data_IF_690033137718
#
_entry.id   IF_690033137718
#
_cell.length_a   1.000
_cell.length_b   1.000
_cell.length_c   1.000
_cell.angle_alpha   90.00
_cell.angle_beta   90.00
_cell.angle_gamma   90.00
#
_symmetry.space_group_name_H-M   'P 1'
#
loop_
_entity.id
_entity.type
_entity.pdbx_description
1 polymer ?
#
# COMPACT_ATOMS: atom_id res chain seq x y z
N UNK A 1 -38.75 -35.32 42.26
CA UNK A 1 -38.95 -35.38 40.95
C UNK A 1 -40.51 -34.36 40.26
N UNK A 2 -40.21 -33.59 40.21
CA UNK A 2 -41.19 -32.68 39.71
C UNK A 2 -41.04 -30.98 38.86
N UNK A 3 -40.33 -31.55 37.61
CA UNK A 3 -40.49 -30.09 37.28
C UNK A 3 -40.40 -29.93 35.25
N UNK A 4 -40.09 -31.51 35.13
CA UNK A 4 -39.92 -32.06 33.30
C UNK A 4 -41.69 -31.54 32.95
N UNK A 5 -42.69 -32.34 33.71
CA UNK A 5 -44.40 -32.58 33.53
C UNK A 5 -44.94 -30.70 33.43
N UNK A 6 -43.67 -29.83 33.86
CA UNK A 6 -44.31 -28.33 33.16
C UNK A 6 -44.38 -27.82 31.90
N UNK A 7 -43.29 -28.32 31.29
CA UNK A 7 -42.71 -27.69 30.02
C UNK A 7 -42.70 -28.65 29.46
N UNK A 8 -44.04 -29.68 28.71
CA UNK A 8 -44.17 -30.50 27.98
C UNK A 8 -44.51 -29.75 26.68
N UNK A 9 -43.43 -29.62 25.18
CA UNK A 9 -43.64 -29.30 24.10
C UNK A 9 -44.71 -30.15 23.47
N UNK A 10 -44.88 -31.08 24.16
CA UNK A 10 -46.03 -31.93 22.82
C UNK A 10 -47.83 -31.38 22.81
N UNK A 11 -47.79 -30.70 24.57
CA UNK A 11 -48.74 -30.28 25.20
C UNK A 11 -48.92 -28.89 24.06
N UNK A 12 -48.29 -27.78 24.08
CA UNK A 12 -48.23 -26.88 22.98
C UNK A 12 -48.87 -26.88 22.19
N UNK A 13 -48.14 -28.07 21.46
CA UNK A 13 -47.94 -28.46 20.11
C UNK A 13 -49.36 -28.86 19.72
N UNK A 14 -49.91 -30.07 20.37
CA UNK A 14 -51.10 -30.07 20.60
C UNK A 14 -52.63 -29.20 20.83
N UNK A 15 -52.04 -28.06 21.73
CA UNK A 15 -53.13 -27.55 21.99
C UNK A 15 -53.30 -26.03 20.80
N UNK A 16 -52.16 -25.82 20.06
CA UNK A 16 -51.50 -25.27 18.80
C UNK A 16 -52.54 -26.05 17.65
N UNK A 17 -52.09 -27.33 17.51
CA UNK A 17 -53.46 -28.20 16.30
C UNK A 17 -54.52 -28.38 16.67
N UNK A 18 -54.83 -28.11 17.79
CA UNK A 18 -56.21 -28.19 17.80
C UNK A 18 -57.07 -26.80 17.33
N UNK A 19 -56.49 -25.54 17.66
CA UNK A 19 -56.52 -24.43 17.43
C UNK A 19 -56.88 -23.90 16.08
N UNK A 20 -55.72 -24.79 15.22
CA UNK A 20 -55.18 -24.53 13.77
C UNK A 20 -56.02 -25.09 13.11
N UNK A 21 -56.95 -26.09 13.52
CA UNK A 21 -58.02 -27.09 13.10
C UNK A 21 -59.76 -26.91 12.69
N UNK A 22 -59.36 -25.69 13.88
CA UNK A 22 -60.61 -24.95 14.43
C UNK A 22 -61.06 -24.12 12.81
N UNK A 23 -62.28 -24.49 12.50
CA UNK A 23 -62.86 -23.36 11.01
C UNK A 23 -63.17 -22.18 11.52
N UNK A 24 -61.82 -21.57 11.38
CA UNK A 24 -61.52 -20.25 11.52
C UNK A 24 -61.59 -19.42 10.16
N UNK A 25 -61.90 -18.54 9.30
CA UNK A 25 -61.72 -17.56 7.96
C UNK A 25 -60.53 -17.19 7.97
N UNK A 26 -60.01 -16.65 9.22
CA UNK A 26 -58.58 -15.77 9.53
C UNK A 26 -58.04 -16.83 9.54
N UNK A 27 -57.53 -18.17 9.65
CA UNK A 27 -57.00 -18.84 9.91
C UNK A 27 -55.00 -19.29 8.82
N UNK A 28 -55.37 -18.64 7.26
CA UNK A 28 -54.24 -18.21 6.47
C UNK A 28 -53.89 -16.99 6.60
N UNK A 29 -54.79 -15.99 6.46
CA UNK A 29 -53.97 -15.09 6.80
C UNK A 29 -53.09 -14.61 7.66
N UNK A 30 -53.38 -15.20 9.09
CA UNK A 30 -52.61 -14.86 10.32
C UNK A 30 -51.85 -15.28 9.84
N UNK A 31 -51.42 -16.93 9.45
CA UNK A 31 -50.34 -17.49 9.24
C UNK A 31 -49.38 -16.82 8.20
N UNK A 32 -50.20 -16.60 7.32
CA UNK A 32 -48.97 -15.71 5.67
C UNK A 32 -48.35 -14.40 6.60
N UNK A 33 -49.23 -13.60 7.21
CA UNK A 33 -48.74 -12.58 8.22
C UNK A 33 -47.96 -12.92 8.89
N UNK A 34 -47.89 -13.80 9.82
CA UNK A 34 -46.27 -13.91 10.74
C UNK A 34 -45.08 -14.76 10.03
N UNK A 35 -45.37 -15.50 8.76
CA UNK A 35 -44.43 -15.94 8.18
C UNK A 35 -43.56 -14.67 7.35
N UNK A 36 -44.51 -13.92 6.62
CA UNK A 36 -44.11 -13.16 6.08
C UNK A 36 -42.78 -11.79 6.92
N UNK A 37 -43.83 -11.45 8.12
CA UNK A 37 -43.19 -10.75 8.82
C UNK A 37 -41.75 -11.54 9.40
N UNK A 38 -41.51 -12.44 9.98
CA UNK A 38 -40.45 -13.31 9.98
C UNK A 38 -39.37 -13.01 9.08
N UNK A 39 -39.93 -13.52 7.71
CA UNK A 39 -39.53 -14.09 6.72
C UNK A 39 -38.61 -12.94 6.18
N UNK A 40 -39.33 -11.63 6.06
CA UNK A 40 -38.66 -10.52 5.43
C UNK A 40 -37.85 -9.85 6.29
N UNK A 41 -37.69 -10.07 7.41
CA UNK A 41 -36.60 -9.52 8.86
C UNK A 41 -35.53 -10.69 8.24
N UNK A 42 -35.63 -12.06 8.38
CA UNK A 42 -34.40 -12.73 7.79
C UNK A 42 -34.03 -12.65 6.45
N UNK A 43 -34.83 -12.80 5.88
CA UNK A 43 -34.53 -11.49 4.33
C UNK A 43 -33.51 -10.56 4.23
N UNK A 44 -33.65 -9.69 4.53
CA UNK A 44 -32.96 -8.12 5.45
C UNK A 44 -31.61 -8.94 5.12
N UNK A 45 -31.40 -9.55 6.20
CA UNK A 45 -30.06 -10.29 6.77
C UNK A 45 -29.05 -11.04 5.58
N UNK A 46 -29.70 -11.97 4.45
CA UNK A 46 -29.42 -12.55 3.87
C UNK A 46 -28.56 -11.38 2.42
N UNK A 47 -29.48 -9.73 2.76
CA UNK A 47 -28.58 -9.02 1.54
C UNK A 47 -27.41 -8.30 1.91
N UNK A 48 -26.84 -8.55 3.04
CA UNK A 48 -25.39 -8.28 3.51
C UNK A 48 -24.35 -9.28 2.47
N UNK A 49 -23.78 -8.29 1.45
CA UNK A 49 -22.85 -8.63 0.56
C UNK A 49 -21.50 -7.98 1.43
N UNK A 50 -20.47 -9.19 1.24
CA UNK A 50 -19.25 -9.44 2.03
C UNK A 50 -18.79 -8.93 0.93
N UNK A 51 -17.87 -7.75 1.00
CA UNK A 51 -17.37 -6.74 -0.51
C UNK A 51 -16.05 -8.33 -0.45
N UNK A 52 -15.81 -8.97 -1.56
CA UNK A 52 -14.62 -9.63 -1.57
C UNK A 52 -13.60 -8.86 -1.95
N UNK A 53 -12.07 -8.85 -1.44
CA UNK A 53 -10.94 -8.45 -2.19
C UNK A 53 -10.96 -7.96 -3.33
N UNK A 54 -10.59 -6.56 -3.36
CA UNK A 54 -10.14 -6.63 -5.25
C UNK A 54 -9.50 -7.60 -5.83
N UNK A 55 -9.65 -8.46 -6.82
CA UNK A 55 -8.97 -9.41 -7.52
C UNK A 55 -7.43 -8.27 -8.60
N UNK A 56 -6.45 -9.05 -7.83
CA UNK A 56 -5.40 -8.43 -8.06
C UNK A 56 -5.44 -7.94 -9.86
N UNK A 57 -4.86 -6.73 -10.15
CA UNK A 57 -4.85 -6.23 -11.65
C UNK A 57 -4.11 -6.94 -12.28
N UNK A 58 -4.07 -7.47 -13.56
CA UNK A 58 -3.44 -8.43 -14.68
C UNK A 58 -2.42 -7.42 -15.19
N UNK A 59 -1.14 -7.77 -14.51
CA UNK A 59 -0.42 -6.84 -15.34
C UNK A 59 0.45 -7.49 -16.61
N UNK A 60 0.38 -6.85 -17.82
CA UNK A 60 1.00 -7.57 -18.82
C UNK A 60 2.25 -6.69 -19.31
N UNK A 61 3.29 -7.38 -18.70
CA UNK A 61 4.66 -7.25 -18.83
C UNK A 61 5.16 -6.86 -20.52
N UNK A 62 5.23 -6.24 -21.40
CA UNK A 62 5.88 -5.97 -22.64
C UNK A 62 7.01 -5.87 -22.60
N UNK A 63 7.98 -7.29 -22.71
CA UNK A 63 9.03 -7.14 -23.10
C UNK A 63 9.73 -6.68 -24.27
N UNK A 64 10.70 -5.55 -24.57
CA UNK A 64 11.63 -5.63 -25.31
C UNK A 64 12.88 -5.95 -26.04
N UNK A 65 12.90 -6.89 -25.16
CA UNK A 65 14.53 -8.02 -25.18
C UNK A 65 13.38 -9.47 -25.95
N UNK A 66 14.79 -10.15 -26.69
CA UNK A 66 14.09 -11.38 -27.12
C UNK A 66 14.36 -12.32 -25.77
N UNK A 67 13.07 -12.96 -25.82
CA UNK A 67 13.12 -14.10 -24.79
C UNK A 67 14.32 -15.37 -24.57
N UNK A 68 14.53 -15.45 -25.69
CA UNK A 68 15.83 -16.58 -25.52
C UNK A 68 17.28 -15.82 -25.92
N UNK A 69 17.42 -15.02 -25.45
CA UNK A 69 18.70 -14.06 -25.48
C UNK A 69 19.46 -14.77 -24.07
N UNK A 70 21.16 -15.16 -25.07
CA UNK A 70 22.06 -15.67 -23.66
C UNK A 70 22.64 -14.66 -22.65
N UNK A 71 22.97 -15.39 -21.52
CA UNK A 71 23.76 -14.46 -20.77
C UNK A 71 25.06 -13.66 -21.44
N UNK A 72 25.56 -14.10 -22.15
CA UNK A 72 27.40 -14.08 -22.97
C UNK A 72 26.47 -12.32 -23.83
N UNK A 73 25.49 -12.60 -24.78
CA UNK A 73 24.72 -11.38 -25.57
C UNK A 73 23.92 -10.29 -24.15
N UNK A 74 23.65 -10.63 -23.38
CA UNK A 74 23.09 -9.18 -22.45
C UNK A 74 24.49 -8.57 -21.36
N UNK A 75 25.46 -9.55 -21.09
CA UNK A 75 26.62 -9.27 -21.54
C UNK A 75 27.54 -8.10 -22.07
N UNK A 76 27.48 -8.34 -23.35
CA UNK A 76 27.79 -7.91 -24.19
C UNK A 76 27.07 -6.85 -25.03
N UNK A 77 25.89 -6.58 -24.63
CA UNK A 77 25.33 -5.24 -24.75
C UNK A 77 25.10 -4.38 -23.96
N UNK A 78 25.37 -5.00 -22.82
CA UNK A 78 25.74 -4.30 -21.54
C UNK A 78 26.75 -3.02 -20.91
N UNK A 79 28.12 -4.21 -21.60
CA UNK A 79 29.23 -3.23 -21.88
C UNK A 79 29.39 -2.53 -22.93
N UNK A 80 28.75 -2.97 -24.33
CA UNK A 80 28.67 -1.56 -25.07
C UNK A 80 27.86 -0.55 -24.98
N UNK A 81 26.70 -0.69 -24.29
CA UNK A 81 25.88 0.51 -23.37
C UNK A 81 26.89 1.50 -22.64
N UNK A 82 27.58 0.38 -21.38
CA UNK A 82 27.78 1.02 -20.71
C UNK A 82 29.34 1.99 -21.31
N UNK A 83 29.84 1.57 -22.76
CA UNK A 83 30.94 2.99 -23.21
C UNK A 83 29.87 3.89 -23.80
N UNK A 84 29.02 3.54 -23.96
CA UNK A 84 28.12 4.43 -24.80
C UNK A 84 28.24 5.83 -23.60
N UNK A 85 27.11 4.92 -23.11
CA UNK A 85 26.72 6.33 -21.40
C UNK A 85 28.57 6.81 -20.78
N UNK A 86 29.30 6.28 -20.73
CA UNK A 86 30.57 6.64 -20.45
C UNK A 86 30.74 7.63 -21.15
N UNK A 87 30.51 7.80 -22.59
CA UNK A 87 31.24 8.73 -23.18
C UNK A 87 30.58 10.07 -23.25
N UNK A 88 29.55 9.69 -23.16
CA UNK A 88 28.28 10.68 -23.38
C UNK A 88 28.53 11.43 -22.03
N UNK A 89 28.19 10.95 -21.11
CA UNK A 89 28.45 11.57 -19.22
C UNK A 89 30.05 12.70 -19.82
N UNK A 90 31.04 11.80 -20.09
CA UNK A 90 32.51 12.82 -20.50
C UNK A 90 32.25 13.95 -21.02
N UNK A 91 31.62 13.64 -22.20
CA UNK A 91 31.06 14.99 -22.98
C UNK A 91 30.27 15.55 -22.43
N UNK A 92 29.52 15.48 -21.54
CA UNK A 92 28.50 16.22 -20.54
C UNK A 92 29.19 16.81 -20.14
N UNK A 93 29.59 16.22 -19.05
CA UNK A 93 30.11 16.79 -17.80
C UNK A 93 31.50 17.66 -18.47
N UNK A 94 31.97 17.92 -19.78
CA UNK A 94 33.18 18.88 -20.21
C UNK A 94 32.51 19.98 -20.56
N UNK A 95 30.95 19.71 -21.08
CA UNK A 95 30.10 21.08 -21.78
C UNK A 95 29.47 21.68 -20.08
N UNK A 96 29.32 21.19 -19.21
CA UNK A 96 28.78 21.71 -18.14
C UNK A 96 30.06 22.28 -17.58
N UNK A 97 30.73 21.60 -17.22
CA UNK A 97 32.27 22.64 -16.87
C UNK A 97 32.80 23.88 -17.72
N UNK A 98 32.22 24.15 -19.15
CA UNK A 98 32.39 24.72 -19.83
C UNK A 98 31.26 26.06 -19.66
N UNK A 99 30.21 25.17 -19.43
CA UNK A 99 28.91 26.39 -19.32
C UNK A 99 29.21 27.22 -17.84
N UNK A 100 29.81 26.72 -17.01
CA UNK A 100 30.16 26.92 -15.19
C UNK A 100 31.33 27.96 -15.64
N UNK A 101 32.35 27.77 -16.31
CA UNK A 101 33.56 28.95 -16.65
C UNK A 101 32.97 29.91 -17.34
N UNK A 102 31.97 29.75 -18.03
CA UNK A 102 31.04 31.11 -18.94
C UNK A 102 30.60 31.79 -17.64
N UNK A 103 29.68 30.87 -17.18
CA UNK A 103 28.52 31.80 -16.42
C UNK A 103 29.89 32.52 -15.34
N UNK A 104 30.81 32.12 -14.94
CA UNK A 104 32.08 33.15 -13.79
C UNK A 104 32.51 33.63 -14.67
N UNK A 105 32.65 33.74 -16.09
CA UNK A 105 33.49 34.77 -16.88
C UNK A 105 32.42 36.07 -16.76
N UNK A 106 30.97 35.58 -17.15
CA UNK A 106 30.23 36.79 -17.03
C UNK A 106 29.77 37.41 -15.82
N UNK A 107 29.88 36.72 -14.63
CA UNK A 107 29.72 37.13 -13.62
C UNK A 107 30.62 38.15 -13.52
N UNK A 108 32.42 37.93 -13.47
CA UNK A 108 33.12 38.46 -12.82
C UNK A 108 33.11 40.19 -14.31
N UNK A 109 32.52 40.03 -15.28
CA UNK A 109 32.77 40.76 -16.21
C UNK A 109 31.69 42.08 -16.04
N UNK A 110 30.32 41.21 -15.13
CA UNK A 110 29.41 42.05 -15.11
C UNK A 110 29.83 42.49 -13.42
N UNK A 111 31.28 42.71 -13.06
CA UNK A 111 30.82 43.05 -11.50
C UNK A 111 30.89 42.53 -10.51
N UNK A 112 30.15 41.44 -10.39
CA UNK A 112 29.81 40.17 -9.38
C UNK A 112 31.48 39.66 -8.38
N UNK A 113 31.75 39.33 -7.55
CA UNK A 113 32.68 38.59 -6.84
C UNK A 113 32.22 37.26 -6.71
N UNK A 114 32.49 36.78 -7.79
CA UNK A 114 32.04 34.89 -8.10
C UNK A 114 33.00 33.93 -7.29
N UNK A 115 34.85 34.92 -6.71
CA UNK A 115 35.19 33.80 -6.05
C UNK A 115 34.99 33.91 -4.44
N UNK A 116 34.80 35.22 -3.68
CA UNK A 116 33.69 35.30 -2.46
C UNK A 116 32.19 34.14 -2.63
N UNK A 117 31.00 34.05 -3.72
CA UNK A 117 30.27 33.69 -3.58
C UNK A 117 30.51 31.88 -3.46
N UNK A 118 31.32 31.77 -4.58
CA UNK A 118 31.54 30.56 -4.17
C UNK A 118 32.47 29.62 -2.78
N UNK A 119 33.01 30.33 -2.39
CA UNK A 119 33.60 30.47 -0.94
C UNK A 119 32.49 29.64 -0.42
N UNK A 120 32.15 31.07 -0.04
CA UNK A 120 30.41 31.26 1.20
C UNK A 120 29.37 29.65 0.91
N UNK A 121 29.30 29.31 -0.71
CA UNK A 121 28.68 28.03 -1.03
C UNK A 121 28.83 26.80 -0.76
N UNK A 122 30.65 27.23 -0.85
CA UNK A 122 31.49 25.89 -0.28
C UNK A 122 31.07 25.27 1.13
N UNK A 123 31.49 26.46 1.79
CA UNK A 123 30.89 27.04 3.14
C UNK A 123 29.60 26.08 3.88
N UNK A 124 28.95 26.90 3.25
CA UNK A 124 27.20 26.53 3.37
C UNK A 124 27.23 24.93 3.08
N UNK A 125 27.16 24.55 1.93
CA UNK A 125 27.14 22.90 1.79
C UNK A 125 27.79 22.27 2.91
N UNK A 126 29.35 22.67 3.36
CA UNK A 126 29.65 21.40 3.98
C UNK A 126 28.78 21.48 5.21
N UNK A 127 28.49 22.86 5.79
CA UNK A 127 27.58 22.73 7.19
C UNK A 127 26.09 21.79 6.50
N UNK A 128 25.15 22.16 5.89
CA UNK A 128 24.43 21.13 5.28
C UNK A 128 24.26 19.54 5.17
N UNK A 129 25.40 19.39 4.46
CA UNK A 129 26.40 17.48 4.32
C UNK A 129 26.18 17.43 6.16
N UNK A 130 27.12 17.86 6.67
CA UNK A 130 27.16 17.74 7.90
C UNK A 130 26.33 17.44 8.85
N UNK A 131 25.09 18.61 8.19
CA UNK A 131 23.95 18.27 9.20
C UNK A 131 23.44 17.32 8.85
N UNK A 132 23.25 17.12 7.31
CA UNK A 132 22.22 15.61 7.15
C UNK A 132 23.03 14.60 7.25
N UNK A 133 24.41 13.94 7.40
CA UNK A 133 25.07 13.28 8.36
C UNK A 133 24.55 12.66 9.07
N UNK A 134 24.67 14.08 10.13
CA UNK A 134 23.84 14.09 11.62
C UNK A 134 22.84 13.28 12.21
N UNK A 135 22.07 13.86 11.02
CA UNK A 135 20.27 13.82 11.04
C UNK A 135 20.47 11.83 10.74
N UNK A 136 20.99 11.19 9.50
CA UNK A 136 21.03 10.20 9.23
C UNK A 136 21.83 9.41 9.66
N UNK A 137 22.73 9.88 11.17
CA UNK A 137 23.46 8.60 11.83
C UNK A 137 22.37 8.85 13.57
N UNK A 138 21.57 9.80 13.53
CA UNK A 138 20.56 9.54 14.71
C UNK A 138 19.53 8.83 14.22
N UNK A 139 19.20 9.14 13.05
CA UNK A 139 17.60 8.43 12.54
C UNK A 139 18.31 6.39 12.39
N UNK A 140 19.36 6.07 12.27
CA UNK A 140 20.29 5.18 11.91
C UNK A 140 20.08 4.77 13.75
N UNK A 141 20.96 5.62 14.46
CA UNK A 141 20.51 5.10 15.80
C UNK A 141 19.56 4.94 16.82
N UNK A 142 18.48 5.22 16.11
CA UNK A 142 17.10 5.36 16.40
C UNK A 142 16.02 3.80 16.08
N UNK A 143 16.64 3.72 14.44
CA UNK A 143 16.05 2.53 13.78
C UNK A 143 17.18 0.81 15.18
N UNK A 144 17.91 1.13 15.27
CA UNK A 144 18.65 -0.15 15.93
C UNK A 144 18.07 0.09 17.14
N UNK A 145 17.83 1.35 17.66
CA UNK A 145 17.11 1.23 19.20
C UNK A 145 15.91 0.54 19.40
N UNK A 146 15.02 0.64 18.49
CA UNK A 146 13.78 0.10 18.22
C UNK A 146 14.10 -1.50 18.07
N UNK A 147 14.98 -1.86 16.83
CA UNK A 147 15.29 -3.18 17.00
C UNK A 147 15.72 -3.56 17.97
N UNK A 148 16.14 -2.88 18.76
CA UNK A 148 16.62 -4.06 20.24
C UNK A 148 15.84 -3.56 21.48
N UNK A 149 14.72 -2.58 21.63
CA UNK A 149 13.79 -2.92 21.85
C UNK A 149 12.54 -3.86 21.78
N UNK A 150 12.40 -3.93 20.33
CA UNK A 150 11.86 -5.03 19.79
C UNK A 150 12.28 -6.71 20.46
N UNK A 151 13.55 -6.70 20.07
CA UNK A 151 14.75 -8.04 20.63
C UNK A 151 14.13 -8.23 22.10
N UNK A 152 14.22 -7.70 22.80
CA UNK A 152 14.02 -7.81 24.50
C UNK A 152 12.85 -7.66 25.11
N UNK A 153 11.67 -6.88 24.52
CA UNK A 153 10.11 -7.49 24.87
C UNK A 153 9.95 -9.39 24.11
N UNK A 154 10.60 -9.53 23.57
CA UNK A 154 9.87 -11.22 23.24
C UNK A 154 10.54 -12.48 23.98
N UNK A 155 11.43 -11.93 24.89
CA UNK A 155 11.55 -13.10 25.86
C UNK A 155 10.69 -13.17 27.32
#
# INVERSE_FOLDING_TARGET
MRRMSRFNPAGGIADFWHEFTRPNPYRWPILLASFAATGTMMYSFTQERVYLPPDKPQVNFITTFAPDRTLEEIRASNLANQKIKEKREAEQAEREEAAKEAYRALGRATGLDVDAMEAEARADKAREDAAEKARMDALTAQMQAADNAVATTGE
#
